data_IF_522918073116
#
_entry.id   IF_522918073116
#
_cell.length_a   1.000
_cell.length_b   1.000
_cell.length_c   1.000
_cell.angle_alpha   90.00
_cell.angle_beta   90.00
_cell.angle_gamma   90.00
#
_symmetry.space_group_name_H-M   'P 1'
#
loop_
_entity.id
_entity.type
_entity.pdbx_description
1 polymer ?
#
# COMPACT_ATOMS: atom_id res chain seq x y z
N UNK A 1 15.38 18.36 18.92
CA UNK A 1 14.54 17.50 18.20
C UNK A 1 14.79 16.16 18.20
N UNK A 2 15.68 15.65 18.57
CA UNK A 2 16.41 13.93 18.77
C UNK A 2 15.42 13.14 19.24
N UNK A 3 15.49 12.30 19.13
CA UNK A 3 14.50 10.99 20.11
C UNK A 3 12.94 11.37 20.22
N UNK A 4 12.63 11.95 19.52
CA UNK A 4 10.75 12.21 19.38
C UNK A 4 10.05 11.40 19.36
N UNK A 5 10.51 11.61 17.59
CA UNK A 5 10.07 10.89 16.64
C UNK A 5 10.66 9.11 16.77
N UNK A 6 9.41 8.38 16.90
CA UNK A 6 9.47 6.80 16.87
C UNK A 6 10.00 5.68 15.72
N UNK A 7 11.46 6.30 15.05
CA UNK A 7 11.90 6.15 13.99
C UNK A 7 12.43 4.37 14.09
N UNK A 8 12.79 3.59 13.49
CA UNK A 8 13.20 2.44 13.17
C UNK A 8 14.34 2.27 14.24
N UNK A 9 15.32 3.62 13.93
CA UNK A 9 16.04 3.79 14.50
C UNK A 9 16.47 3.94 15.87
N UNK A 10 15.25 4.82 16.68
CA UNK A 10 15.28 5.02 17.70
C UNK A 10 14.49 3.90 18.34
N UNK A 11 13.52 3.05 17.66
CA UNK A 11 13.03 1.75 18.39
C UNK A 11 13.73 0.70 18.58
N UNK A 12 15.02 0.73 17.65
CA UNK A 12 15.87 -0.25 17.94
C UNK A 12 16.81 0.21 19.26
N UNK A 13 16.99 1.15 19.24
CA UNK A 13 17.88 1.94 20.29
C UNK A 13 17.49 1.73 22.11
N UNK A 14 15.94 1.78 21.68
CA UNK A 14 14.79 1.45 23.10
C UNK A 14 14.59 -0.07 22.67
N UNK A 15 15.38 -1.21 22.36
CA UNK A 15 15.11 -2.71 22.03
C UNK A 15 13.85 -2.71 21.67
N UNK A 16 13.21 -1.98 20.92
CA UNK A 16 11.60 -2.50 20.36
C UNK A 16 11.54 -3.13 19.65
N UNK A 17 12.40 -3.27 18.72
CA UNK A 17 12.61 -4.10 17.25
C UNK A 17 14.47 -4.41 17.14
N UNK A 18 14.98 -5.22 16.36
CA UNK A 18 15.77 -5.96 16.11
C UNK A 18 16.97 -5.13 14.64
N UNK A 19 15.77 -4.71 14.03
CA UNK A 19 15.75 -4.26 12.44
C UNK A 19 16.19 -2.69 12.68
N UNK A 20 16.82 -1.85 12.42
CA UNK A 20 16.74 -0.15 12.82
C UNK A 20 16.44 0.44 10.66
N UNK A 21 16.28 -1.14 9.88
CA UNK A 21 15.98 -1.15 8.43
C UNK A 21 14.37 -0.38 7.93
N UNK A 22 14.50 0.62 7.24
CA UNK A 22 13.15 1.08 6.90
C UNK A 22 12.00 -0.14 5.96
N UNK A 23 11.15 -0.01 6.09
CA UNK A 23 10.46 -1.05 5.48
C UNK A 23 9.83 -0.78 4.15
N UNK A 24 10.04 0.24 3.87
CA UNK A 24 10.28 0.65 2.44
C UNK A 24 10.80 0.91 1.43
N UNK A 25 11.88 0.73 1.60
CA UNK A 25 13.15 0.30 1.04
C UNK A 25 14.47 -0.95 0.87
N UNK A 26 14.17 -0.88 2.43
CA UNK A 26 14.89 -2.19 3.06
C UNK A 26 16.72 -2.47 3.13
N UNK A 27 16.94 -1.04 2.70
CA UNK A 27 18.27 -1.09 2.70
C UNK A 27 19.27 0.13 3.62
N UNK A 28 18.65 0.66 4.26
CA UNK A 28 18.83 1.86 4.85
C UNK A 28 18.60 2.20 6.42
N UNK A 29 19.39 2.43 7.56
CA UNK A 29 18.71 3.17 8.73
C UNK A 29 17.42 3.63 8.60
N UNK A 30 16.00 3.54 9.27
CA UNK A 30 15.39 4.47 8.88
C UNK A 30 15.23 5.53 10.17
N UNK A 31 15.98 7.12 9.93
CA UNK A 31 16.41 7.97 11.01
C UNK A 31 15.87 9.14 10.72
N UNK A 32 15.86 9.93 11.45
CA UNK A 32 14.87 11.29 10.78
C UNK A 32 15.38 11.80 9.67
N UNK A 33 16.53 12.10 9.47
CA UNK A 33 16.85 12.58 7.60
C UNK A 33 16.25 11.43 7.07
N UNK A 34 16.68 10.01 6.89
CA UNK A 34 15.97 9.34 5.96
C UNK A 34 14.40 9.16 5.82
N UNK A 35 13.31 9.39 6.96
CA UNK A 35 12.46 9.84 6.92
C UNK A 35 11.52 11.39 6.43
N UNK A 36 12.06 12.00 6.34
CA UNK A 36 11.69 13.42 5.99
C UNK A 36 12.18 14.24 4.84
N UNK A 37 13.82 12.90 4.10
CA UNK A 37 14.60 14.06 2.95
C UNK A 37 14.57 12.64 1.86
N UNK A 38 15.48 11.49 2.31
CA UNK A 38 15.45 10.89 1.52
C UNK A 38 15.28 9.15 1.22
N UNK A 39 14.29 9.55 2.17
CA UNK A 39 13.25 7.93 2.08
C UNK A 39 12.56 8.30 0.24
N UNK A 40 12.62 7.03 -0.57
CA UNK A 40 11.67 7.20 -1.67
C UNK A 40 10.49 7.75 -1.55
N UNK A 41 9.49 7.44 -0.56
CA UNK A 41 8.43 7.99 -0.39
C UNK A 41 8.29 9.66 0.13
N UNK A 42 8.91 9.87 0.92
CA UNK A 42 9.25 11.24 1.29
C UNK A 42 9.46 12.24 0.03
N UNK A 43 10.49 11.82 -0.78
CA UNK A 43 11.12 11.88 -2.38
C UNK A 43 10.17 12.25 -2.98
N UNK A 44 8.75 11.79 -3.52
CA UNK A 44 8.00 11.39 -3.65
C UNK A 44 6.89 12.69 -3.22
N UNK A 45 6.53 12.49 -2.32
CA UNK A 45 5.65 13.38 -1.67
C UNK A 45 6.09 15.06 -1.53
N UNK A 46 7.40 15.42 -1.77
CA UNK A 46 7.78 16.13 -1.63
C UNK A 46 7.81 16.75 -3.14
N UNK A 47 8.41 15.71 -3.88
CA UNK A 47 8.13 16.28 -5.12
C UNK A 47 6.86 16.13 -5.83
N UNK A 48 5.84 16.29 -5.56
CA UNK A 48 4.48 16.87 -5.38
C UNK A 48 3.64 18.15 -4.97
N UNK A 49 4.29 18.19 -3.49
CA UNK A 49 3.95 19.16 -2.83
C UNK A 49 4.54 20.62 -3.28
N UNK A 50 5.54 20.51 -3.74
CA UNK A 50 6.62 21.25 -4.16
C UNK A 50 6.96 21.48 -6.04
N UNK A 51 6.39 22.74 -6.52
CA UNK A 51 6.42 23.28 -7.72
C UNK A 51 8.03 23.26 -8.62
N UNK A 52 7.88 22.04 -9.70
CA UNK A 52 9.32 22.14 -9.87
C UNK A 52 10.54 23.03 -10.29
N UNK A 53 10.78 22.95 -9.09
CA UNK A 53 12.22 23.60 -8.60
C UNK A 53 13.26 22.28 -7.86
N UNK A 54 13.62 21.89 -8.17
CA UNK A 54 14.53 20.34 -7.08
C UNK A 54 15.37 21.02 -6.38
N UNK A 55 16.15 22.32 -6.65
CA UNK A 55 16.90 22.69 -5.68
C UNK A 55 16.00 23.61 -4.37
N UNK A 56 15.36 24.15 -4.47
CA UNK A 56 14.70 24.82 -3.15
C UNK A 56 13.51 24.08 -2.22
N UNK A 57 13.74 22.55 -1.58
CA UNK A 57 12.78 22.30 -0.73
C UNK A 57 12.77 23.45 0.43
N UNK A 58 13.87 24.01 0.62
CA UNK A 58 13.59 25.12 1.96
C UNK A 58 13.69 26.46 1.41
N UNK A 59 13.00 26.61 0.10
CA UNK A 59 12.10 27.89 -0.25
C UNK A 59 11.08 28.01 0.32
N UNK A 60 9.88 26.95 0.33
CA UNK A 60 8.63 26.70 1.42
C UNK A 60 8.45 26.86 2.83
N UNK A 61 10.04 26.10 3.33
CA UNK A 61 9.98 26.49 5.05
C UNK A 61 10.77 27.25 5.24
N UNK A 62 11.84 28.42 4.60
CA UNK A 62 12.52 29.40 4.91
C UNK A 62 12.66 30.77 4.03
N UNK A 63 11.76 30.74 3.14
CA UNK A 63 11.52 31.91 2.32
C UNK A 63 10.12 32.37 2.24
N UNK A 64 9.16 32.36 3.11
CA UNK A 64 7.83 32.67 3.09
C UNK A 64 7.34 32.30 2.03
N UNK A 65 7.11 31.09 1.41
CA UNK A 65 6.27 31.29 0.29
C UNK A 65 5.09 30.78 0.69
N UNK A 66 4.02 31.58 0.31
CA UNK A 66 2.65 31.59 0.59
C UNK A 66 1.87 30.16 -0.09
N UNK A 67 1.56 29.23 0.90
CA UNK A 67 1.32 27.92 0.27
C UNK A 67 -0.15 27.78 1.57
N UNK A 68 -1.22 27.22 0.38
CA UNK A 68 -2.81 26.87 0.84
C UNK A 68 -2.54 25.71 1.96
N UNK A 69 -2.41 25.64 2.61
CA UNK A 69 -2.43 24.66 3.52
C UNK A 69 -3.59 23.07 3.57
N UNK A 70 -4.92 24.26 2.36
CA UNK A 70 -5.87 22.85 2.61
C UNK A 70 -5.47 22.48 0.95
N UNK A 71 -4.76 22.74 0.45
CA UNK A 71 -4.07 22.49 -0.95
C UNK A 71 -2.79 21.41 -0.71
N UNK A 72 -2.06 21.12 0.59
CA UNK A 72 -1.20 20.37 1.12
C UNK A 72 -2.04 19.37 1.52
N UNK A 73 -3.18 19.42 2.71
CA UNK A 73 -3.54 18.75 3.12
C UNK A 73 -4.42 17.67 1.66
N UNK A 74 -4.87 17.86 0.91
CA UNK A 74 -5.51 17.12 -0.05
C UNK A 74 -4.33 16.38 -0.71
N UNK A 75 -3.22 16.79 -1.14
CA UNK A 75 -2.03 16.12 -1.53
C UNK A 75 -1.79 15.05 -0.75
N UNK A 76 -1.21 15.45 0.92
CA UNK A 76 -0.94 14.37 1.58
C UNK A 76 -2.31 13.15 1.53
N UNK A 77 -3.58 13.70 1.46
CA UNK A 77 -4.73 12.58 1.50
C UNK A 77 -4.50 12.00 -0.14
N UNK A 78 -4.23 12.71 -1.07
CA UNK A 78 -4.25 11.77 -2.28
C UNK A 78 -3.40 11.09 -2.52
N UNK A 79 -1.87 11.15 -1.77
CA UNK A 79 -0.84 9.64 -1.47
C UNK A 79 -1.19 8.94 -0.04
N UNK A 80 -2.10 9.30 0.75
CA UNK A 80 -1.94 8.25 1.56
C UNK A 80 -2.68 7.05 0.54
N UNK A 81 -4.02 7.57 0.08
CA UNK A 81 -4.72 6.28 -0.74
C UNK A 81 -4.20 5.78 -1.66
N UNK A 82 -2.66 6.41 -2.01
CA UNK A 82 -1.73 5.66 -2.99
C UNK A 82 -0.80 4.40 -2.80
N UNK A 83 -0.22 4.93 -1.60
CA UNK A 83 0.70 4.32 -0.58
C UNK A 83 -0.24 3.06 0.35
N UNK A 84 -1.55 3.43 0.44
CA UNK A 84 -2.12 2.42 1.26
C UNK A 84 -3.19 1.17 0.09
N UNK A 85 -3.07 1.77 -1.18
CA UNK A 85 -3.24 1.01 -2.43
C UNK A 85 -2.28 -0.16 -2.84
N UNK A 86 -1.39 0.52 -2.58
CA UNK A 86 -0.21 -0.12 -3.22
C UNK A 86 0.08 -1.30 -2.17
N UNK A 87 0.04 -1.15 -0.83
CA UNK A 87 0.41 -2.11 0.03
C UNK A 87 -0.80 -3.47 0.30
N UNK A 88 -1.98 -2.93 -0.04
CA UNK A 88 -3.26 -4.10 -0.27
C UNK A 88 -2.57 -4.98 -1.55
N UNK A 89 -2.29 -4.23 -2.54
CA UNK A 89 -2.18 -4.90 -3.83
C UNK A 89 -0.63 -5.88 -3.64
N UNK A 90 0.19 -5.49 -2.93
CA UNK A 90 1.34 -6.25 -2.20
C UNK A 90 1.06 -7.46 -1.54
N UNK A 91 0.12 -7.32 -1.03
CA UNK A 91 -0.49 -8.02 0.37
C UNK A 91 -1.56 -9.41 -0.38
N UNK A 92 -2.10 -8.64 -1.62
CA UNK A 92 -3.34 -9.97 -2.31
C UNK A 92 -2.06 -10.06 -3.37
N UNK A 93 -1.33 -9.52 -3.92
CA UNK A 93 -0.60 -10.23 -4.58
C UNK A 93 0.36 -11.61 -4.11
N UNK A 94 0.83 -11.33 -2.99
CA UNK A 94 1.69 -11.99 -2.32
C UNK A 94 0.78 -13.58 -1.48
N UNK A 95 -0.55 -13.41 -1.81
CA UNK A 95 -1.21 -14.49 -1.16
C UNK A 95 -1.95 -15.13 -1.88
N UNK A 96 -1.49 -14.97 -3.78
CA UNK A 96 -2.44 -15.74 -4.72
C UNK A 96 -1.45 -16.84 -4.76
N UNK A 97 -2.18 -17.58 -4.72
CA UNK A 97 -2.07 -19.07 -5.45
C UNK A 97 -3.22 -19.20 -6.84
N UNK A 98 -1.98 -19.81 -7.50
CA UNK A 98 -2.64 -20.55 -8.95
C UNK A 98 -2.79 -21.79 -8.31
N UNK A 99 -3.71 -22.58 -8.62
CA UNK A 99 -4.15 -23.53 -8.32
C UNK A 99 -4.84 -24.11 -9.45
N UNK A 100 -4.59 -25.37 -10.12
CA UNK A 100 -5.06 -25.96 -11.09
C UNK A 100 -6.24 -27.07 -10.84
N UNK A 101 -7.80 -26.60 -10.94
CA UNK A 101 -8.74 -26.51 -10.13
C UNK A 101 -9.76 -27.60 -11.61
N UNK A 102 -9.60 -29.05 -11.32
CA UNK A 102 -9.53 -29.62 -12.41
C UNK A 102 -10.93 -30.22 -11.73
N UNK A 103 -12.07 -30.29 -12.85
CA UNK A 103 -13.52 -30.48 -12.24
C UNK A 103 -13.50 -32.25 -12.38
N UNK A 104 -14.09 -33.16 -11.94
CA UNK A 104 -14.45 -34.59 -11.43
C UNK A 104 -15.46 -34.30 -10.84
N UNK A 105 -16.09 -35.53 -11.69
CA UNK A 105 -17.40 -35.99 -11.44
C UNK A 105 -18.22 -35.88 -9.96
N UNK A 106 -18.92 -36.30 -9.19
CA UNK A 106 -19.50 -36.65 -7.74
C UNK A 106 -20.02 -38.43 -7.95
N UNK A 107 -19.57 -38.75 -6.73
CA UNK A 107 -20.00 -40.09 -6.52
C UNK A 107 -21.25 -40.37 -6.69
N UNK A 108 -22.01 -41.33 -7.66
CA UNK A 108 -23.20 -41.83 -7.53
C UNK A 108 -24.23 -41.41 -6.72
N UNK A 109 -25.44 -40.56 -6.63
CA UNK A 109 -26.16 -40.24 -5.56
C UNK A 109 -25.66 -39.20 -4.66
N UNK A 110 -24.46 -38.60 -5.35
CA UNK A 110 -24.28 -37.16 -4.64
C UNK A 110 -23.97 -35.93 -6.01
N UNK A 111 -24.34 -34.73 -5.05
CA UNK A 111 -24.40 -33.85 -6.25
C UNK A 111 -23.12 -32.64 -5.58
N UNK A 112 -22.66 -31.84 -7.16
CA UNK A 112 -21.49 -30.56 -6.99
C UNK A 112 -22.40 -29.38 -7.01
N UNK A 113 -22.21 -28.49 -6.38
CA UNK A 113 -22.23 -27.02 -6.60
C UNK A 113 -20.79 -26.02 -7.21
N UNK A 114 -20.95 -25.72 -7.99
CA UNK A 114 -20.14 -24.45 -7.80
C UNK A 114 -20.48 -23.47 -8.19
N UNK A 115 -20.30 -22.68 -7.45
CA UNK A 115 -20.36 -21.00 -7.54
C UNK A 115 -18.79 -20.29 -7.76
N UNK A 116 -19.76 -19.12 -8.65
CA UNK A 116 -18.20 -18.00 -8.77
C UNK A 116 -19.18 -16.09 -8.44
N UNK A 117 -18.27 -15.49 -8.44
CA UNK A 117 -19.00 -14.49 -8.22
C UNK A 117 -17.73 -13.29 -8.91
N UNK A 118 -18.04 -12.31 -9.20
CA UNK A 118 -17.42 -11.33 -10.02
C UNK A 118 -18.01 -9.88 -9.24
N UNK A 119 -16.40 -8.87 -9.27
CA UNK A 119 -17.11 -7.51 -9.12
C UNK A 119 -16.41 -6.73 -10.18
N UNK A 120 -17.28 -5.51 -10.37
CA UNK A 120 -16.52 -4.90 -11.17
C UNK A 120 -16.73 -3.45 -10.10
N UNK A 121 -14.98 -3.01 -9.94
CA UNK A 121 -14.84 -1.95 -8.78
C UNK A 121 -14.99 -0.53 -9.31
N UNK A 122 -15.06 -0.26 -10.70
CA UNK A 122 -15.48 0.99 -11.18
C UNK A 122 -17.00 1.23 -11.19
N UNK A 123 -18.03 0.53 -11.09
CA UNK A 123 -19.32 0.85 -11.28
C UNK A 123 -20.16 0.17 -9.82
N UNK A 124 -19.60 -0.83 -9.15
CA UNK A 124 -19.76 -1.23 -7.49
C UNK A 124 -20.57 -2.32 -7.94
N UNK A 125 -20.91 -2.47 -9.21
CA UNK A 125 -21.87 -4.04 -9.44
C UNK A 125 -21.36 -5.42 -9.00
N UNK A 126 -22.24 -6.46 -8.68
CA UNK A 126 -21.67 -7.33 -8.36
C UNK A 126 -22.87 -8.81 -8.98
N UNK A 127 -22.05 -9.74 -9.44
CA UNK A 127 -22.52 -10.66 -9.94
C UNK A 127 -22.27 -11.56 -9.53
N UNK A 128 -23.15 -13.07 -9.48
CA UNK A 128 -22.74 -14.31 -8.86
C UNK A 128 -23.60 -15.47 -9.73
N UNK A 129 -22.94 -16.75 -10.03
CA UNK A 129 -23.39 -17.45 -11.10
C UNK A 129 -22.86 -18.87 -10.11
N UNK A 130 -24.26 -19.85 -10.59
CA UNK A 130 -23.38 -21.54 -10.02
C UNK A 130 -23.99 -22.31 -11.00
N UNK A 131 -23.25 -23.46 -10.85
CA UNK A 131 -23.92 -24.76 -11.47
C UNK A 131 -23.96 -26.45 -10.48
N UNK A 132 -25.47 -27.10 -10.69
CA UNK A 132 -25.05 -27.58 -9.63
C UNK A 132 -25.47 -29.16 -10.59
N UNK A 133 -24.15 -30.06 -10.67
CA UNK A 133 -24.25 -31.19 -11.73
C UNK A 133 -24.53 -32.47 -10.61
N UNK A 134 -24.82 -33.60 -10.82
CA UNK A 134 -24.96 -35.11 -10.36
C UNK A 134 -23.63 -35.48 -11.17
N UNK A 135 -23.64 -37.12 -11.11
CA UNK A 135 -22.41 -38.00 -11.45
C UNK A 135 -22.18 -37.76 -13.06
N UNK A 136 -23.57 -37.37 -13.72
CA UNK A 136 -23.06 -37.34 -14.96
C UNK A 136 -23.46 -36.43 -16.23
N UNK A 137 -23.18 -35.14 -15.08
CA UNK A 137 -22.67 -33.84 -15.55
C UNK A 137 -24.07 -33.25 -15.28
#
# INVERSE_FOLDING_TARGET
>A
MHGRLLTNAERCRRHMVDDPSCSSWGACEENMEHIFHSCPNAVVVWGSLVPHNKHNRNDIVFQDASFNGSTIIAQCRAWERVVRSNEIKKLIVKNRVTKLIQWFAPASGCWKLNTDGAVKHSTKEASAGGVIRNSNG
#
